data_IF_755676468400
#
_entry.id   IF_755676468400
#
_cell.length_a   1.000
_cell.length_b   1.000
_cell.length_c   1.000
_cell.angle_alpha   90.00
_cell.angle_beta   90.00
_cell.angle_gamma   90.00
#
_symmetry.space_group_name_H-M   'P 1'
#
loop_
_entity.id
_entity.type
_entity.pdbx_description
1 polymer ?
#
# COMPACT_ATOMS: atom_id res chain seq x y z
N UNK A 1 3.36 -4.27 -6.01
CA UNK A 1 1.84 -3.70 -6.25
C UNK A 1 1.94 -1.75 -6.41
N UNK A 2 0.99 -1.80 -7.67
CA UNK A 2 1.31 -0.02 -7.59
C UNK A 2 -0.30 -0.05 -6.84
N UNK A 3 -0.12 1.24 -6.14
CA UNK A 3 -1.66 1.41 -5.48
C UNK A 3 -1.26 3.71 -5.80
N UNK A 4 -2.34 3.92 -6.77
CA UNK A 4 -3.19 4.82 -7.25
C UNK A 4 -4.65 5.25 -7.18
N UNK A 5 -4.75 6.21 -5.96
CA UNK A 5 -6.12 6.83 -5.53
C UNK A 5 -5.92 7.64 -4.66
N UNK A 6 -6.91 8.59 -4.16
CA UNK A 6 -7.12 9.74 -3.31
C UNK A 6 -7.98 8.97 -1.73
N UNK A 7 -7.04 9.19 -1.14
CA UNK A 7 -7.50 8.94 0.94
C UNK A 7 -7.07 7.37 0.54
N UNK A 8 -6.69 7.14 -0.16
CA UNK A 8 -6.08 5.21 0.30
C UNK A 8 -5.40 5.12 1.57
N UNK A 9 -6.14 4.05 2.60
CA UNK A 9 -5.46 3.26 3.53
C UNK A 9 -4.52 2.35 3.46
N UNK A 10 -3.37 2.21 3.60
CA UNK A 10 -3.04 0.57 2.94
C UNK A 10 -2.24 -0.03 4.07
N UNK A 11 -2.63 -1.43 4.79
CA UNK A 11 -2.36 -1.52 5.72
C UNK A 11 -2.04 -3.32 5.74
N UNK A 12 -1.16 -4.25 6.57
CA UNK A 12 -1.57 -5.36 6.65
C UNK A 12 -2.28 -6.09 6.87
N UNK A 13 -2.87 -7.43 7.06
CA UNK A 13 -3.95 -8.41 7.98
C UNK A 13 -2.89 -9.75 7.49
N UNK A 14 -2.13 -10.31 8.50
CA UNK A 14 -1.31 -11.16 8.40
C UNK A 14 -0.53 -11.12 6.99
N UNK A 15 -0.70 -12.29 5.93
CA UNK A 15 0.51 -12.29 5.15
C UNK A 15 -0.37 -11.42 3.74
N UNK A 16 -0.89 -10.56 4.13
CA UNK A 16 -1.44 -10.34 2.90
C UNK A 16 -1.63 -8.51 3.17
N UNK A 17 -0.89 -7.94 1.80
CA UNK A 17 -1.02 -6.29 1.65
C UNK A 17 -2.51 -6.30 1.26
N UNK A 18 -3.28 -5.13 2.16
CA UNK A 18 -4.89 -4.51 1.76
C UNK A 18 -4.51 -2.96 1.40
N UNK A 19 -5.21 -2.69 0.21
CA UNK A 19 -5.85 -1.45 0.44
C UNK A 19 -7.69 -1.34 0.57
N UNK A 20 -7.55 0.06 1.28
CA UNK A 20 -9.11 0.03 1.87
C UNK A 20 -9.08 1.77 1.19
N UNK A 21 -10.10 1.66 0.21
CA UNK A 21 -10.56 3.34 0.23
C UNK A 21 -11.80 3.43 0.80
N UNK A 22 -12.21 4.73 1.03
CA UNK A 22 -13.15 5.63 1.18
C UNK A 22 -14.74 5.40 0.07
N UNK A 23 -14.33 5.13 -0.85
CA UNK A 23 -14.96 5.26 -2.23
C UNK A 23 -15.53 3.74 -2.42
N UNK A 24 -14.30 2.83 -2.28
CA UNK A 24 -14.58 1.51 -2.64
C UNK A 24 -14.99 0.77 -1.08
N UNK A 25 -15.94 0.05 -0.79
CA UNK A 25 -16.66 -0.77 0.22
C UNK A 25 -15.61 -2.33 0.26
N UNK A 26 -15.19 -2.69 -0.45
CA UNK A 26 -14.61 -3.52 -0.30
C UNK A 26 -12.93 -3.58 -1.17
N UNK A 27 -12.18 -4.08 0.03
CA UNK A 27 -10.79 -3.79 0.58
C UNK A 27 -9.97 -5.09 -1.00
N UNK A 28 -9.02 -4.45 -1.60
CA UNK A 28 -8.45 -5.22 -2.11
C UNK A 28 -7.00 -5.44 -1.22
N UNK A 29 -7.32 -6.84 -1.28
CA UNK A 29 -6.13 -7.65 -0.64
C UNK A 29 -5.18 -8.07 -1.41
N UNK A 30 -3.64 -8.62 -1.43
CA UNK A 30 -2.85 -9.51 -2.10
C UNK A 30 -1.88 -9.94 -1.20
N UNK A 31 -1.46 -11.08 -1.67
CA UNK A 31 -0.58 -11.69 -1.07
C UNK A 31 0.90 -10.83 -0.73
N UNK A 32 1.99 -10.53 0.56
CA UNK A 32 3.06 -9.69 0.21
C UNK A 32 4.13 -10.60 -0.26
N UNK A 33 4.62 -11.72 -0.13
CA UNK A 33 5.08 -12.51 -0.65
C UNK A 33 5.63 -12.22 -2.40
N UNK A 34 4.15 -12.20 -3.36
CA UNK A 34 4.01 -11.87 -4.57
C UNK A 34 4.60 -10.17 -5.30
N UNK A 35 4.99 -9.38 -3.91
CA UNK A 35 5.43 -8.50 -4.46
C UNK A 35 6.88 -7.71 -4.39
N UNK A 36 7.71 -7.67 -5.49
CA UNK A 36 9.25 -6.96 -4.69
C UNK A 36 8.75 -6.04 -4.65
N UNK A 37 8.18 -5.13 -4.68
CA UNK A 37 7.86 -3.56 -4.16
C UNK A 37 6.72 -2.99 -4.32
N UNK A 38 6.28 -2.16 -3.25
CA UNK A 38 5.35 -1.18 -2.97
C UNK A 38 5.44 0.08 -3.75
N UNK A 39 4.78 0.39 -4.74
CA UNK A 39 4.75 2.13 -5.29
C UNK A 39 3.65 2.73 -4.64
N UNK A 40 3.78 3.53 -4.04
CA UNK A 40 2.55 4.25 -3.59
C UNK A 40 2.04 5.95 -4.60
N UNK A 41 1.82 5.76 -5.38
CA UNK A 41 1.39 6.84 -6.35
C UNK A 41 0.68 7.88 -5.69
N UNK A 42 0.89 9.72 -5.68
CA UNK A 42 0.54 10.31 -5.27
C UNK A 42 0.49 10.03 -3.95
N UNK A 43 1.83 10.57 -3.18
CA UNK A 43 1.90 9.99 -1.96
C UNK A 43 1.14 11.13 -1.01
N UNK A 44 1.00 12.20 -1.26
CA UNK A 44 -0.03 13.01 -0.52
C UNK A 44 -0.89 12.78 0.08
N UNK A 45 -1.89 11.78 -0.86
CA UNK A 45 -3.37 10.92 -1.01
C UNK A 45 -3.22 9.71 -0.39
N UNK A 46 -2.36 9.13 0.11
CA UNK A 46 -2.08 7.65 0.43
C UNK A 46 -1.20 7.71 1.51
N UNK A 47 -2.03 6.98 2.21
CA UNK A 47 -1.32 6.25 3.51
C UNK A 47 -0.94 5.19 3.56
N UNK A 48 0.35 4.48 4.09
CA UNK A 48 0.48 3.27 4.59
C UNK A 48 0.71 3.43 6.37
N UNK A 49 -0.48 2.89 6.98
CA UNK A 49 -0.53 1.81 8.25
C UNK A 49 0.82 1.18 8.73
N UNK A 50 1.01 1.32 10.23
CA UNK A 50 2.54 1.18 10.91
C UNK A 50 2.39 -0.60 10.32
N UNK A 51 1.37 -1.38 10.77
CA UNK A 51 1.64 -2.75 10.62
C UNK A 51 1.77 -3.10 8.76
N UNK A 52 1.47 -2.22 7.98
CA UNK A 52 1.72 -2.34 6.68
C UNK A 52 3.01 -2.26 6.69
N UNK A 53 4.32 -0.72 7.49
CA UNK A 53 5.26 -0.90 7.17
C UNK A 53 6.30 -1.63 7.82
N UNK A 54 5.89 -2.30 8.67
CA UNK A 54 6.56 -3.61 9.71
C UNK A 54 6.49 -4.75 8.65
N UNK A 55 5.48 -5.11 8.00
CA UNK A 55 5.52 -5.98 7.24
C UNK A 55 5.99 -6.28 6.00
N UNK A 56 6.12 -4.90 5.37
CA UNK A 56 7.02 -4.25 4.15
C UNK A 56 8.98 -4.55 4.50
N UNK A 57 9.21 -4.00 5.62
CA UNK A 57 10.38 -4.02 6.42
C UNK A 57 11.10 -5.66 6.48
N UNK A 58 9.78 -6.38 7.12
CA UNK A 58 10.28 -7.78 7.28
C UNK A 58 10.13 -8.63 6.14
N UNK A 59 9.22 -8.95 5.20
CA UNK A 59 9.52 -9.28 3.96
C UNK A 59 10.60 -8.29 2.75
N UNK A 60 11.13 -7.37 3.40
CA UNK A 60 12.29 -7.28 2.43
C UNK A 60 11.58 -6.41 1.19
N UNK A 61 10.50 -6.26 1.26
CA UNK A 61 9.72 -5.11 -0.15
C UNK A 61 9.80 -3.77 0.19
N UNK A 62 10.63 -3.21 -0.77
CA UNK A 62 10.75 -1.89 -0.59
C UNK A 62 9.56 -1.09 -1.12
N UNK A 63 8.94 0.17 -0.31
CA UNK A 63 7.86 1.37 -0.19
C UNK A 63 8.94 2.05 -0.97
N UNK A 64 8.68 2.53 -2.41
CA UNK A 64 8.90 3.80 -3.12
C UNK A 64 7.58 4.87 -2.89
N UNK A 65 7.34 6.26 -2.70
CA UNK A 65 6.98 7.08 -2.45
C UNK A 65 7.06 7.94 -3.97
N UNK A 66 6.11 8.06 -4.94
CA UNK A 66 6.19 8.47 -6.09
C UNK A 66 4.84 10.48 -5.85
N UNK A 67 5.60 11.29 -5.92
CA UNK A 67 5.14 12.43 -6.11
C UNK A 67 4.26 12.73 -7.07
N UNK A 68 2.97 13.46 -7.45
CA UNK A 68 1.93 13.88 -7.91
C UNK A 68 2.80 14.64 -9.31
N UNK A 69 2.74 14.36 -10.61
CA UNK A 69 3.18 14.65 -11.78
C UNK A 69 2.56 15.48 -12.24
N UNK A 70 3.29 17.08 -12.03
CA UNK A 70 2.18 18.35 -12.88
C UNK A 70 1.38 17.63 -14.18
#
# INVERSE_FOLDING_TARGET
>A
MHVTGYKHRIGSHGNRMGCKDKIRNAPLKTPIHRHQRLHLLHFKNATLDVAGKIVCVERKTPVIAVPEMK
#
